data_IF_574238003263
#
_entry.id   IF_574238003263
#
_cell.length_a   1.000
_cell.length_b   1.000
_cell.length_c   1.000
_cell.angle_alpha   90.00
_cell.angle_beta   90.00
_cell.angle_gamma   90.00
#
_symmetry.space_group_name_H-M   'P 1'
#
loop_
_entity.id
_entity.type
_entity.pdbx_description
1 polymer ?
#
# COMPACT_ATOMS: atom_id res chain seq x y z
N UNK A 1 -12.25 6.18 15.10
CA UNK A 1 -10.89 7.15 15.38
C UNK A 1 -10.02 6.86 14.65
N UNK A 2 -9.33 7.48 13.62
CA UNK A 2 -7.82 7.22 13.07
C UNK A 2 -7.28 8.16 12.78
N UNK A 3 -5.91 8.06 12.55
CA UNK A 3 -4.73 8.57 11.83
C UNK A 3 -4.99 8.08 10.29
N UNK A 4 -4.12 9.16 9.61
CA UNK A 4 -3.62 8.61 8.40
C UNK A 4 -4.15 10.46 7.39
N UNK A 5 -4.06 9.89 6.20
CA UNK A 5 -4.31 11.00 4.87
C UNK A 5 -5.52 10.97 4.64
N UNK A 6 -6.35 12.16 4.69
CA UNK A 6 -7.69 11.75 4.66
C UNK A 6 -8.58 11.14 3.59
N UNK A 7 -7.42 11.10 2.69
CA UNK A 7 -7.94 10.43 1.61
C UNK A 7 -7.55 9.22 0.43
N UNK A 8 -6.39 8.61 1.74
CA UNK A 8 -5.51 7.29 0.56
C UNK A 8 -5.19 6.55 1.82
N UNK A 9 -4.37 6.36 2.84
CA UNK A 9 -4.58 5.70 4.25
C UNK A 9 -4.84 5.93 5.36
N UNK A 10 -5.30 4.92 6.56
CA UNK A 10 -5.68 5.47 7.37
C UNK A 10 -5.55 3.99 8.36
N UNK A 11 -6.02 3.96 9.74
CA UNK A 11 -5.95 3.12 10.31
C UNK A 11 -7.22 3.75 11.65
N UNK A 12 -7.72 2.34 12.09
CA UNK A 12 -8.69 3.11 13.35
C UNK A 12 -7.91 2.38 14.96
N UNK A 13 -8.41 3.21 15.87
CA UNK A 13 -8.07 2.46 17.32
C UNK A 13 -7.98 1.01 17.78
N UNK A 14 -8.45 0.06 16.63
CA UNK A 14 -9.02 -1.28 16.93
C UNK A 14 -8.06 -1.76 15.75
N UNK A 15 -7.42 -1.44 14.90
CA UNK A 15 -5.94 -1.48 14.59
C UNK A 15 -6.27 -2.50 13.03
N UNK A 16 -7.53 -1.88 12.70
CA UNK A 16 -8.09 -2.07 10.39
C UNK A 16 -7.51 -0.69 10.43
N UNK A 17 -6.71 -1.10 9.21
CA UNK A 17 -5.90 -0.21 8.33
C UNK A 17 -6.47 -0.34 6.89
N UNK A 18 -6.32 0.14 6.34
CA UNK A 18 -7.03 0.60 4.72
C UNK A 18 -6.39 2.01 4.13
N UNK A 19 -6.18 1.62 2.81
CA UNK A 19 -5.51 2.29 1.64
C UNK A 19 -6.10 2.41 0.77
N UNK A 20 -6.13 3.43 -0.46
CA UNK A 20 -6.58 3.70 -1.69
C UNK A 20 -5.11 3.76 -2.14
N UNK A 21 -5.12 3.30 -3.70
CA UNK A 21 -4.32 3.37 -5.06
C UNK A 21 -5.32 3.71 -6.01
N UNK A 22 -4.39 4.56 -7.08
CA UNK A 22 -4.99 4.91 -8.52
C UNK A 22 -5.47 3.56 -9.08
N UNK A 23 -6.37 3.12 -9.80
CA UNK A 23 -6.91 1.86 -10.43
C UNK A 23 -7.34 2.78 -12.04
N UNK A 24 -6.74 3.30 -12.57
CA UNK A 24 -7.42 4.36 -13.89
C UNK A 24 -7.58 3.48 -14.82
N UNK A 25 -8.77 3.95 -15.56
CA UNK A 25 -9.69 2.85 -16.35
C UNK A 25 -10.22 1.44 -16.31
N UNK A 26 -9.70 0.88 -14.61
CA UNK A 26 -10.53 -0.29 -14.59
C UNK A 26 -11.75 -0.08 -13.41
N UNK A 27 -11.47 0.92 -12.51
CA UNK A 27 -12.23 1.65 -11.58
C UNK A 27 -13.87 1.57 -12.23
N UNK A 28 -14.98 1.46 -11.65
CA UNK A 28 -16.08 1.47 -11.92
C UNK A 28 -17.41 1.40 -10.63
N UNK A 29 -18.09 2.27 -10.49
CA UNK A 29 -18.96 2.34 -9.18
C UNK A 29 -20.28 2.31 -9.84
N UNK A 30 -21.46 2.03 -9.29
CA UNK A 30 -22.69 2.45 -9.45
C UNK A 30 -24.16 2.92 -9.20
N UNK A 31 -24.98 2.65 -9.80
CA UNK A 31 -26.07 3.37 -9.43
C UNK A 31 -26.57 3.05 -7.89
N UNK A 32 -27.50 3.79 -7.23
CA UNK A 32 -27.49 3.55 -5.96
C UNK A 32 -28.60 2.63 -5.85
N UNK A 33 -28.58 1.12 -5.31
CA UNK A 33 -29.14 -0.21 -5.43
C UNK A 33 -29.95 -0.36 -3.65
N UNK A 34 -31.31 -0.39 -3.91
CA UNK A 34 -32.31 -0.46 -2.91
C UNK A 34 -32.18 -1.20 -1.72
N UNK A 35 -31.93 -1.41 -0.81
CA UNK A 35 -31.21 -2.58 0.07
C UNK A 35 -30.55 -2.80 0.41
N UNK A 36 -29.00 -2.01 0.70
CA UNK A 36 -27.84 -1.49 0.40
C UNK A 36 -27.44 -0.17 0.74
N UNK A 37 -25.99 -0.56 1.65
CA UNK A 37 -25.49 0.54 2.61
C UNK A 37 -24.93 1.71 0.86
N UNK A 38 -25.22 2.28 0.55
CA UNK A 38 -24.86 3.13 -0.54
C UNK A 38 -23.64 3.76 -0.47
N UNK A 39 -22.69 3.63 -0.59
CA UNK A 39 -21.42 4.83 -0.08
C UNK A 39 -20.51 5.49 -0.81
N UNK A 40 -20.43 6.61 -1.39
CA UNK A 40 -19.64 7.53 -2.27
C UNK A 40 -18.38 6.81 -2.24
N UNK A 41 -17.36 6.66 -3.17
CA UNK A 41 -16.26 6.10 -2.68
C UNK A 41 -15.34 6.91 -1.83
N UNK A 42 -15.23 8.29 -2.08
CA UNK A 42 -14.55 9.03 -1.39
C UNK A 42 -14.75 8.66 0.38
N UNK A 43 -16.14 8.15 0.41
CA UNK A 43 -16.52 7.84 2.23
C UNK A 43 -16.24 6.55 2.10
N UNK A 44 -15.29 5.74 1.57
CA UNK A 44 -15.77 4.59 1.72
C UNK A 44 -14.47 3.70 2.86
N UNK A 45 -13.49 4.86 3.00
CA UNK A 45 -12.02 4.24 3.95
C UNK A 45 -12.80 5.13 5.34
N UNK A 46 -12.99 6.28 5.41
CA UNK A 46 -13.92 6.36 6.62
C UNK A 46 -15.26 5.73 6.96
N UNK A 47 -15.89 5.15 6.58
CA UNK A 47 -17.16 4.39 6.79
C UNK A 47 -17.08 2.98 6.81
N UNK A 48 -15.58 2.38 6.51
CA UNK A 48 -15.11 0.92 7.11
C UNK A 48 -14.48 1.21 8.24
N UNK A 49 -13.63 2.55 8.39
CA UNK A 49 -12.60 2.03 9.43
C UNK A 49 -13.55 3.03 10.93
N UNK A 50 -14.67 3.28 10.24
CA UNK A 50 -15.68 3.97 11.64
C UNK A 50 -17.08 2.71 11.96
N UNK A 51 -17.02 1.84 10.85
CA UNK A 51 -17.98 1.06 11.65
C UNK A 51 -17.44 -0.53 12.19
N UNK A 52 -16.20 -0.48 11.49
CA UNK A 52 -15.17 -2.31 11.33
C UNK A 52 -14.24 -2.12 12.19
N UNK A 53 -14.44 -3.36 13.31
CA UNK A 53 -12.81 -3.37 14.06
C UNK A 53 -11.87 -3.85 13.70
N UNK A 54 -12.65 -4.94 12.65
CA UNK A 54 -11.59 -6.03 12.31
C UNK A 54 -11.76 -6.72 10.93
N UNK A 55 -10.52 -7.39 10.54
CA UNK A 55 -11.12 -7.64 8.79
C UNK A 55 -12.40 -8.05 8.40
N UNK A 56 -12.30 -8.99 9.18
CA UNK A 56 -13.93 -10.05 9.38
C UNK A 56 -15.04 -9.20 9.53
N UNK A 57 -14.93 -8.31 9.99
CA UNK A 57 -16.71 -7.18 10.22
C UNK A 57 -16.37 -6.24 8.59
N UNK A 58 -15.03 -5.98 8.33
CA UNK A 58 -14.70 -5.55 6.98
C UNK A 58 -15.40 -6.08 5.64
N UNK A 59 -15.23 -7.34 5.73
CA UNK A 59 -15.65 -8.62 4.53
C UNK A 59 -17.08 -8.53 4.82
N UNK A 60 -17.80 -8.77 6.04
CA UNK A 60 -19.42 -8.60 6.20
C UNK A 60 -20.06 -7.64 5.89
N UNK A 61 -19.61 -6.02 5.80
CA UNK A 61 -19.90 -5.04 5.89
C UNK A 61 -20.26 -4.76 4.27
N UNK A 62 -18.82 -5.28 3.34
CA UNK A 62 -18.45 -5.33 1.49
C UNK A 62 -19.79 -6.16 1.39
N UNK A 63 -20.12 -7.31 1.90
CA UNK A 63 -21.36 -7.99 1.49
C UNK A 63 -22.37 -7.31 1.31
N UNK A 64 -22.74 -6.08 2.10
CA UNK A 64 -23.96 -5.23 1.94
C UNK A 64 -24.09 -3.94 1.34
N UNK A 65 -23.05 -3.45 1.11
CA UNK A 65 -22.29 -2.18 0.39
C UNK A 65 -22.72 -1.93 -0.73
N UNK A 66 -22.61 -1.06 -1.34
CA UNK A 66 -22.62 -0.70 -2.58
C UNK A 66 -21.70 0.56 -3.01
N UNK A 67 -20.67 0.42 -3.85
CA UNK A 67 -19.86 1.83 -4.01
C UNK A 67 -20.40 2.41 -5.22
N UNK A 68 -20.92 3.83 -5.03
CA UNK A 68 -21.64 4.45 -5.26
C UNK A 68 -20.99 5.71 -6.67
N UNK A 69 -21.36 5.62 -7.78
CA UNK A 69 -21.16 7.10 -8.33
C UNK A 69 -21.56 8.28 -8.19
N UNK A 70 -21.81 8.54 -7.13
CA UNK A 70 -21.90 9.90 -5.99
C UNK A 70 -20.56 10.70 -6.39
N UNK A 71 -20.13 11.41 -6.98
CA UNK A 71 -18.98 12.43 -7.06
C UNK A 71 -19.28 13.39 -5.87
N UNK A 72 -17.87 14.12 -5.23
CA UNK A 72 -17.73 14.50 -3.78
C UNK A 72 -18.20 15.91 -4.29
N UNK A 73 -18.01 16.64 -5.21
CA UNK A 73 -18.44 17.76 -6.42
C UNK A 73 -18.32 18.04 -7.44
N UNK A 74 -18.81 18.64 -7.88
CA UNK A 74 -18.91 18.65 -9.86
C UNK A 74 -17.29 19.30 -10.20
N UNK A 75 -16.84 19.95 -9.26
CA UNK A 75 -15.23 20.26 -9.22
C UNK A 75 -14.36 18.88 -8.94
N UNK A 76 -14.63 18.10 -8.42
CA UNK A 76 -14.20 17.22 -8.26
C UNK A 76 -14.63 15.86 -8.42
N UNK A 77 -14.07 15.28 -9.70
CA UNK A 77 -14.45 13.92 -10.47
C UNK A 77 -14.26 13.10 -9.54
N UNK A 78 -15.10 11.89 -10.02
CA UNK A 78 -14.84 10.62 -8.99
C UNK A 78 -13.46 10.13 -9.28
N UNK A 79 -13.13 9.41 -7.90
CA UNK A 79 -11.36 9.36 -8.05
C UNK A 79 -11.49 7.34 -8.74
N UNK A 80 -10.62 7.71 -9.51
CA UNK A 80 -10.72 5.82 -9.89
C UNK A 80 -9.58 5.22 -9.02
N UNK A 81 -10.06 4.35 -8.01
CA UNK A 81 -9.16 3.46 -6.86
C UNK A 81 -9.89 2.18 -6.81
N UNK A 82 -9.05 1.77 -6.32
CA UNK A 82 -8.63 0.47 -5.66
C UNK A 82 -8.32 0.20 -4.11
N UNK A 83 -8.95 -0.93 -3.46
CA UNK A 83 -8.36 -0.54 -2.12
C UNK A 83 -7.45 -1.63 -1.40
N UNK A 84 -6.90 -1.51 0.02
CA UNK A 84 -6.62 -2.82 0.31
C UNK A 84 -6.99 -2.65 1.94
N UNK A 85 -7.45 -3.43 2.45
CA UNK A 85 -8.14 -3.32 3.94
C UNK A 85 -7.14 -4.23 4.76
N UNK A 86 -6.41 -4.53 5.96
CA UNK A 86 -5.28 -5.45 6.37
C UNK A 86 -6.20 -5.21 7.73
N UNK A 87 -5.85 -6.07 9.00
CA UNK A 87 -5.73 -6.22 10.45
C UNK A 87 -4.25 -6.99 10.01
N UNK A 88 -4.26 -7.71 11.92
CA UNK A 88 -3.35 -8.61 12.24
C UNK A 88 -3.17 -10.02 11.70
N UNK A 89 -5.07 -10.42 11.13
CA UNK A 89 -4.54 -11.73 10.91
C UNK A 89 -4.25 -11.90 9.47
N UNK A 90 -4.77 -10.67 8.79
CA UNK A 90 -4.22 -10.79 7.16
C UNK A 90 -4.60 -9.94 6.25
N UNK A 91 -4.80 -9.57 5.00
CA UNK A 91 -5.49 -8.89 4.55
C UNK A 91 -6.14 -8.59 2.66
N UNK A 92 -6.81 -7.80 2.12
CA UNK A 92 -7.86 -7.98 1.22
C UNK A 92 -7.78 -6.66 -0.06
N UNK A 93 -7.88 -6.78 -0.96
CA UNK A 93 -7.66 -6.09 -1.56
C UNK A 93 -9.62 -5.87 -2.85
N UNK A 94 -10.22 -5.11 -2.57
CA UNK A 94 -11.36 -4.39 -3.00
C UNK A 94 -11.14 -3.69 -4.49
N UNK A 95 -11.93 -4.28 -5.19
CA UNK A 95 -12.21 -3.31 -6.57
C UNK A 95 -13.31 -3.42 -7.37
N UNK A 96 -13.47 -2.58 -7.33
CA UNK A 96 -15.24 -2.03 -7.99
C UNK A 96 -15.13 -1.86 -9.71
N UNK A 97 -14.80 -2.54 -10.20
CA UNK A 97 -15.24 -2.86 -12.01
C UNK A 97 -16.72 -2.61 -12.54
N UNK A 98 -16.22 -3.03 -13.95
CA UNK A 98 -17.74 -2.71 -14.52
C UNK A 98 -18.36 -4.26 -14.55
N UNK A 99 -17.83 -5.21 -14.53
CA UNK A 99 -18.20 -6.40 -13.93
C UNK A 99 -18.78 -6.74 -12.40
N UNK A 100 -18.53 -5.87 -11.88
CA UNK A 100 -19.01 -5.80 -10.37
C UNK A 100 -17.95 -6.04 -9.10
N UNK A 101 -17.81 -5.64 -7.81
CA UNK A 101 -17.26 -5.86 -7.25
C UNK A 101 -16.28 -7.40 -6.81
N UNK A 102 -15.09 -6.51 -6.82
CA UNK A 102 -14.55 -8.12 -6.28
C UNK A 102 -13.80 -8.06 -5.24
N UNK A 103 -13.60 -8.99 -4.42
CA UNK A 103 -13.16 -8.95 -2.90
C UNK A 103 -12.07 -10.13 -2.81
N UNK A 104 -10.73 -9.84 -3.19
CA UNK A 104 -9.64 -11.01 -2.97
C UNK A 104 -8.78 -10.99 -1.35
N UNK A 105 -8.44 -12.41 -1.43
CA UNK A 105 -7.56 -12.41 -0.27
C UNK A 105 -5.86 -12.65 -0.93
N UNK A 106 -5.50 -11.40 -0.01
CA UNK A 106 -4.35 -10.96 -0.34
C UNK A 106 -3.41 -11.41 0.22
N UNK A 107 -3.08 -12.58 0.10
CA UNK A 107 -1.80 -13.23 1.26
C UNK A 107 -0.39 -12.53 0.86
N UNK A 108 -0.17 -12.02 -0.16
CA UNK A 108 1.21 -11.27 -0.37
C UNK A 108 1.05 -9.87 0.36
N UNK A 109 -0.08 -9.34 0.78
CA UNK A 109 -0.43 -7.94 1.64
C UNK A 109 0.32 -6.65 0.71
N UNK A 110 0.54 -6.88 -0.56
CA UNK A 110 0.92 -5.45 -1.33
C UNK A 110 0.08 -5.50 -2.50
N UNK A 111 -0.43 -4.28 -2.39
CA UNK A 111 -1.13 -3.11 -3.62
C UNK A 111 -0.61 -2.52 -4.41
N UNK A 112 -0.55 -2.29 -5.76
CA UNK A 112 0.11 -1.35 -6.52
C UNK A 112 -1.22 -0.66 -7.06
N UNK A 113 -0.98 -0.48 -8.33
CA UNK A 113 -1.57 0.14 -9.93
C UNK A 113 -2.45 -0.67 -10.61
N UNK A 114 -2.15 -0.79 -11.67
CA UNK A 114 -3.19 -1.38 -12.79
C UNK A 114 -2.07 -2.46 -13.03
N UNK A 115 -2.23 -3.54 -13.58
CA UNK A 115 -3.25 -4.10 -13.94
C UNK A 115 -4.50 -4.61 -12.61
N UNK A 116 -5.69 -4.72 -12.40
CA UNK A 116 -6.07 -5.77 -11.73
C UNK A 116 -5.26 -6.63 -11.00
N UNK A 117 -5.71 -6.68 -9.59
CA UNK A 117 -5.09 -7.81 -8.62
C UNK A 117 -5.10 -8.98 -9.20
N UNK A 118 -5.66 -9.87 -9.53
CA UNK A 118 -6.16 -11.37 -9.86
C UNK A 118 -5.13 -11.30 -11.15
N UNK A 119 -4.64 -9.95 -11.80
CA UNK A 119 -3.92 -10.48 -12.66
C UNK A 119 -2.11 -10.02 -12.42
N UNK A 120 -2.43 -9.12 -11.08
CA UNK A 120 -0.67 -9.24 -11.11
C UNK A 120 -0.32 -10.05 -10.16
N UNK A 121 -1.60 -11.05 -9.42
CA UNK A 121 -1.12 -12.49 -8.61
C UNK A 121 -1.02 -13.38 -10.06
N UNK A 122 -1.38 -13.45 -10.93
CA UNK A 122 -1.27 -14.41 -12.05
C UNK A 122 0.64 -14.32 -12.92
N UNK A 123 0.67 -12.62 -13.20
CA UNK A 123 1.98 -12.21 -13.38
C UNK A 123 3.06 -12.81 -12.57
N UNK A 124 3.14 -13.00 -11.14
CA UNK A 124 4.14 -13.45 -10.21
C UNK A 124 4.66 -14.65 -10.35
N UNK A 125 3.38 -15.54 -11.41
CA UNK A 125 4.54 -17.05 -11.76
C UNK A 125 5.61 -16.82 -12.89
N UNK A 126 5.72 -16.01 -13.09
CA UNK A 126 7.10 -15.01 -14.05
C UNK A 126 8.17 -15.21 -13.23
N UNK A 127 8.13 -14.83 -11.77
CA UNK A 127 9.39 -15.04 -10.36
C UNK A 127 9.31 -15.69 -9.85
N UNK A 128 8.79 -17.29 -9.83
CA UNK A 128 8.98 -18.56 -9.56
C UNK A 128 10.15 -19.17 -9.16
N UNK A 129 10.70 -18.31 -10.12
CA UNK A 129 12.78 -19.16 -10.29
C UNK A 129 13.35 -18.62 -9.17
N UNK A 130 12.64 -16.73 -8.40
CA UNK A 130 13.27 -16.39 -7.75
C UNK A 130 13.65 -16.96 -6.09
N UNK A 131 14.90 -16.67 -5.69
CA UNK A 131 15.00 -16.87 -4.41
C UNK A 131 16.59 -15.43 -3.98
N UNK A 132 16.27 -15.60 -2.30
CA UNK A 132 17.30 -14.57 -1.82
C UNK A 132 18.59 -15.93 -1.52
N UNK A 133 18.34 -16.97 -2.38
CA UNK A 133 19.87 -17.84 -2.00
C UNK A 133 20.82 -17.48 -3.17
N UNK A 134 21.91 -17.88 -3.49
CA UNK A 134 23.07 -17.93 -4.28
C UNK A 134 22.46 -19.20 -5.44
N UNK A 135 22.36 -19.06 -6.67
CA UNK A 135 21.92 -20.01 -7.55
C UNK A 135 22.72 -21.18 -7.57
N UNK A 136 22.35 -22.29 -7.86
CA UNK A 136 23.03 -23.47 -8.80
C UNK A 136 22.60 -23.05 -9.99
N UNK A 137 23.91 -24.08 -10.55
CA UNK A 137 24.03 -23.97 -12.19
C UNK A 137 23.09 -24.98 -12.49
N UNK A 138 21.76 -24.74 -13.04
CA UNK A 138 20.49 -25.71 -13.42
C UNK A 138 20.78 -25.17 -15.36
N UNK A 139 21.35 -24.62 -15.54
CA UNK A 139 21.53 -24.02 -17.01
C UNK A 139 22.05 -25.71 -17.75
N UNK A 140 23.31 -25.90 -17.55
CA UNK A 140 23.87 -26.93 -18.32
C UNK A 140 25.03 -27.79 -17.19
N UNK A 141 24.95 -29.49 -17.06
CA UNK A 141 25.82 -29.81 -16.49
C UNK A 141 27.15 -29.89 -17.57
N UNK A 142 27.51 -29.27 -18.70
CA UNK A 142 28.64 -29.69 -19.56
C UNK A 142 29.26 -28.39 -19.70
N UNK A 143 28.53 -27.39 -19.11
CA UNK A 143 28.79 -25.79 -18.82
C UNK A 143 29.80 -25.18 -17.54
N UNK A 144 30.82 -25.42 -17.25
CA UNK A 144 31.09 -24.19 -16.13
C UNK A 144 31.17 -22.78 -15.71
N UNK A 145 30.00 -22.77 -14.73
CA UNK A 145 29.11 -21.56 -14.78
C UNK A 145 29.50 -20.85 -12.92
N UNK A 146 29.83 -20.31 -12.53
CA UNK A 146 29.88 -19.97 -11.62
C UNK A 146 29.49 -18.61 -11.12
N UNK A 147 29.05 -18.56 -9.39
CA UNK A 147 28.60 -17.75 -9.18
C UNK A 147 29.26 -16.32 -9.34
N UNK A 148 29.70 -15.37 -10.10
CA UNK A 148 30.45 -13.96 -10.17
C UNK A 148 29.81 -12.84 -9.10
N UNK A 149 28.82 -12.96 -8.29
CA UNK A 149 28.17 -11.60 -7.44
C UNK A 149 27.64 -12.32 -6.37
N UNK A 150 27.39 -11.90 -5.27
CA UNK A 150 25.63 -12.24 -4.33
C UNK A 150 24.67 -11.24 -5.05
N UNK A 151 23.73 -12.32 -4.76
CA UNK A 151 22.27 -11.87 -4.62
C UNK A 151 21.77 -12.14 -6.19
N UNK A 152 22.33 -13.36 -7.15
CA UNK A 152 22.48 -13.62 -8.22
C UNK A 152 20.53 -14.54 -8.13
N UNK A 153 20.50 -15.30 -6.98
CA UNK A 153 18.70 -15.94 -6.89
C UNK A 153 17.52 -15.04 -7.09
N UNK A 154 18.43 -13.50 -7.16
CA UNK A 154 17.02 -12.88 -7.39
C UNK A 154 17.36 -12.15 -9.29
N UNK A 155 18.15 -12.56 -9.71
CA UNK A 155 18.17 -12.32 -11.67
C UNK A 155 17.22 -12.72 -12.04
N UNK A 156 16.29 -11.39 -12.79
CA UNK A 156 15.21 -11.01 -13.35
C UNK A 156 13.85 -10.31 -12.42
N UNK A 157 14.49 -10.38 -11.31
CA UNK A 157 13.60 -9.62 -10.29
C UNK A 157 13.67 -8.06 -11.03
N UNK A 158 12.72 -7.37 -11.57
CA UNK A 158 12.23 -5.64 -12.49
C UNK A 158 12.66 -5.14 -11.85
N UNK A 159 13.14 -3.78 -12.40
CA UNK A 159 13.96 -2.84 -11.77
C UNK A 159 13.13 -1.74 -12.24
N UNK A 160 12.47 -2.00 -13.31
CA UNK A 160 11.58 -0.24 -13.60
C UNK A 160 10.27 0.04 -12.77
N UNK A 161 9.72 1.03 -13.32
CA UNK A 161 9.22 1.57 -11.77
C UNK A 161 7.04 1.35 -12.60
N UNK A 162 7.22 0.63 -13.25
CA UNK A 162 5.86 0.17 -13.55
C UNK A 162 5.16 -0.76 -12.10
N UNK A 163 3.42 -0.52 -12.47
CA UNK A 163 2.80 -0.92 -11.33
C UNK A 163 3.24 -2.32 -11.35
N UNK A 164 3.54 -3.45 -12.04
CA UNK A 164 3.45 -4.60 -12.19
C UNK A 164 4.85 -5.11 -11.78
N UNK A 165 5.81 -4.22 -12.51
CA UNK A 165 6.89 -4.15 -11.68
C UNK A 165 7.50 -3.82 -10.09
N UNK A 166 7.01 -2.63 -9.87
CA UNK A 166 6.29 -2.68 -8.51
C UNK A 166 6.07 -3.49 -7.19
N UNK A 167 5.06 -4.25 -7.80
CA UNK A 167 4.46 -5.49 -7.37
C UNK A 167 5.19 -6.20 -7.33
N UNK A 168 5.98 -7.18 -8.32
CA UNK A 168 7.01 -8.13 -8.27
C UNK A 168 7.61 -7.67 -7.07
N UNK A 169 8.40 -6.61 -7.66
CA UNK A 169 9.66 -5.97 -6.67
C UNK A 169 9.44 -6.39 -5.49
N UNK A 170 8.06 -5.72 -4.92
CA UNK A 170 8.13 -5.33 -3.21
C UNK A 170 7.54 -6.64 -2.42
N UNK A 171 6.91 -7.57 -3.59
CA UNK A 171 5.93 -8.64 -2.96
C UNK A 171 7.65 -9.53 -2.78
N UNK A 172 8.29 -9.65 -3.63
CA UNK A 172 9.70 -10.64 -3.33
C UNK A 172 10.59 -9.74 -2.15
N UNK A 173 10.69 -8.06 -2.00
CA UNK A 173 11.47 -7.96 -1.00
C UNK A 173 10.65 -7.75 0.39
N UNK A 174 9.45 -8.00 0.55
CA UNK A 174 8.46 -8.37 1.87
C UNK A 174 8.40 -9.48 2.02
N UNK A 175 8.64 -10.67 1.32
CA UNK A 175 8.41 -11.93 1.66
C UNK A 175 9.51 -12.69 2.14
N UNK A 176 11.26 -11.96 1.72
CA UNK A 176 12.41 -12.21 1.73
C UNK A 176 12.92 -11.46 3.11
N UNK A 177 12.12 -10.23 3.41
CA UNK A 177 13.01 -9.50 4.79
C UNK A 177 12.58 -10.10 6.28
N UNK A 178 13.74 -9.70 6.50
CA UNK A 178 13.80 -10.30 8.05
C UNK A 178 13.68 -8.95 8.88
N UNK A 179 13.21 -8.45 9.99
CA UNK A 179 13.14 -7.71 10.79
C UNK A 179 13.57 -8.36 11.99
N UNK A 180 14.35 -7.13 12.98
CA UNK A 180 14.34 -7.53 14.17
C UNK A 180 13.00 -7.40 15.34
N UNK A 181 13.21 -7.72 16.77
CA UNK A 181 12.23 -7.89 17.28
C UNK A 181 11.55 -6.50 18.03
N UNK A 182 12.51 -5.70 18.04
CA UNK A 182 12.06 -4.03 18.22
C UNK A 182 11.06 -3.82 17.23
N UNK A 183 10.57 -2.43 17.76
CA UNK A 183 9.71 -2.18 16.93
C UNK A 183 10.27 -0.74 16.02
N UNK A 184 11.08 -0.30 16.44
CA UNK A 184 12.43 0.59 15.67
C UNK A 184 13.12 0.23 14.59
N UNK A 185 13.20 -1.69 14.95
CA UNK A 185 13.98 -2.69 13.75
C UNK A 185 12.34 -2.73 12.66
N UNK A 186 11.32 -3.20 12.97
CA UNK A 186 10.67 -3.29 12.34
C UNK A 186 9.72 -1.82 11.40
N UNK A 187 10.25 -0.75 12.32
CA UNK A 187 9.69 0.61 11.12
C UNK A 187 10.62 0.53 10.59
N UNK A 188 11.68 0.53 10.79
CA UNK A 188 13.57 1.04 10.26
C UNK A 188 12.93 -0.20 8.83
N UNK A 189 12.85 -1.55 8.87
CA UNK A 189 13.00 -2.55 7.73
C UNK A 189 11.20 -2.42 7.04
N UNK A 190 10.77 -1.05 7.21
CA UNK A 190 9.27 -1.03 6.44
C UNK A 190 9.56 -0.24 5.60
N UNK A 191 10.54 0.62 5.91
CA UNK A 191 11.22 1.66 5.20
C UNK A 191 11.89 1.20 4.35
N UNK A 192 12.84 0.51 4.67
CA UNK A 192 13.33 -0.27 3.32
C UNK A 192 12.92 -1.05 2.41
N UNK A 193 11.88 -1.59 3.17
CA UNK A 193 11.11 -2.90 2.17
C UNK A 193 10.22 -1.58 0.81
N UNK A 194 9.64 -0.75 1.41
CA UNK A 194 8.83 0.59 0.10
C UNK A 194 9.98 1.24 -0.48
N UNK A 195 11.00 1.56 -0.08
CA UNK A 195 12.88 2.30 -0.21
C UNK A 195 12.80 1.62 -1.59
N UNK A 196 12.68 0.26 -1.64
CA UNK A 196 12.53 -0.36 -3.20
C UNK A 196 11.82 -0.07 -4.28
N UNK A 197 10.52 0.49 -3.90
CA UNK A 197 10.39 1.15 -4.97
C UNK A 197 9.71 2.41 -4.85
N UNK A 198 10.42 3.15 -4.21
CA UNK A 198 10.18 4.45 -4.77
C UNK A 198 10.59 5.48 -6.02
N UNK A 199 9.64 6.11 -6.10
CA UNK A 199 9.96 6.94 -7.64
C UNK A 199 10.87 7.81 -7.60
N UNK A 200 12.04 8.42 -8.10
CA UNK A 200 12.48 9.56 -8.04
C UNK A 200 12.35 10.23 -9.13
N UNK A 201 12.65 11.48 -8.83
CA UNK A 201 12.13 12.79 -9.87
C UNK A 201 12.97 12.78 -10.85
N UNK A 202 12.43 12.29 -11.90
CA UNK A 202 12.86 12.23 -13.23
C UNK A 202 12.71 10.96 -14.33
N UNK A 203 12.88 9.67 -13.62
CA UNK A 203 12.55 8.64 -13.74
C UNK A 203 11.50 8.06 -14.02
N UNK A 204 9.81 9.28 -13.57
CA UNK A 204 8.98 8.39 -14.71
C UNK A 204 8.21 9.96 -14.90
N UNK A 205 8.20 9.92 -16.48
CA UNK A 205 7.77 11.41 -17.06
C UNK A 205 6.35 11.26 -17.78
N UNK A 206 5.47 11.86 -17.12
CA UNK A 206 3.65 11.92 -17.62
C UNK A 206 3.46 13.48 -17.86
N UNK A 207 3.47 13.28 -19.41
CA UNK A 207 3.29 14.86 -20.04
C UNK A 207 4.20 15.62 -19.33
N UNK A 208 5.29 15.75 -19.31
CA UNK A 208 5.88 16.57 -18.77
C UNK A 208 6.12 16.91 -17.00
N UNK A 209 5.75 15.83 -16.68
CA UNK A 209 5.43 15.93 -15.23
C UNK A 209 6.01 14.92 -14.82
N UNK A 210 6.97 14.91 -13.56
CA UNK A 210 7.12 13.93 -12.86
C UNK A 210 6.42 13.17 -11.94
N UNK A 211 6.46 11.84 -12.15
CA UNK A 211 5.95 11.17 -10.78
C UNK A 211 7.01 10.93 -9.64
N UNK A 212 6.92 10.94 -8.46
CA UNK A 212 7.56 10.96 -7.53
C UNK A 212 6.93 10.47 -5.99
N UNK A 213 7.49 9.42 -5.62
CA UNK A 213 7.20 9.11 -4.43
C UNK A 213 7.09 10.29 -3.29
N UNK A 214 5.99 11.10 -2.85
CA UNK A 214 5.84 12.53 -2.41
C UNK A 214 5.85 11.55 -0.75
N UNK A 215 5.52 10.80 -0.08
CA UNK A 215 6.20 10.70 1.17
C UNK A 215 5.48 8.61 1.08
N UNK A 216 6.16 8.37 2.45
CA UNK A 216 6.00 6.87 2.38
C UNK A 216 6.00 7.06 4.16
N UNK A 217 4.39 6.15 4.22
CA UNK A 217 3.96 6.24 5.75
C UNK A 217 3.77 4.65 5.72
N UNK A 218 3.90 4.38 7.50
CA UNK A 218 3.90 3.09 8.13
C UNK A 218 3.00 3.07 9.19
N UNK A 219 2.43 2.40 9.63
CA UNK A 219 1.42 2.22 10.47
C UNK A 219 1.65 1.38 11.56
N UNK A 220 1.95 1.35 12.82
CA UNK A 220 1.34 0.31 13.90
C UNK A 220 0.34 0.18 14.45
N UNK A 221 -0.73 -0.47 13.82
CA UNK A 221 -1.49 -0.43 14.50
C UNK A 221 -2.27 -0.68 15.82
N UNK A 222 -0.83 -1.43 16.59
CA UNK A 222 -1.22 -2.31 17.56
C UNK A 222 -1.43 -0.84 18.48
N UNK A 223 -0.01 -0.27 18.09
CA UNK A 223 0.28 0.55 19.08
C UNK A 223 -0.26 2.17 18.90
N UNK A 224 -1.07 1.95 17.57
CA UNK A 224 -2.01 3.47 17.32
C UNK A 224 -0.87 4.49 16.49
N UNK A 225 0.06 4.03 16.33
CA UNK A 225 1.44 4.76 15.37
C UNK A 225 1.32 5.34 13.98
N UNK A 226 1.30 6.36 13.74
CA UNK A 226 1.43 6.95 12.37
C UNK A 226 3.21 7.10 11.83
N UNK A 227 3.48 6.51 11.25
CA UNK A 227 5.36 6.90 10.94
C UNK A 227 5.38 7.02 9.26
N UNK A 228 6.02 8.23 8.83
CA UNK A 228 5.90 9.17 7.63
C UNK A 228 7.63 9.24 7.01
N UNK A 229 7.61 9.42 6.39
CA UNK A 229 9.12 10.68 5.66
C UNK A 229 8.42 10.71 4.26
N UNK A 230 8.66 11.83 3.63
CA UNK A 230 8.56 12.82 2.92
C UNK A 230 9.62 12.65 1.61
N UNK A 231 9.68 12.52 0.36
CA UNK A 231 10.60 13.28 -0.54
C UNK A 231 11.54 13.99 -0.37
N UNK A 232 11.40 15.12 0.69
CA UNK A 232 11.95 16.10 0.68
C UNK A 232 13.17 16.09 2.40
N UNK A 233 12.84 15.10 3.47
CA UNK A 233 13.08 14.92 4.41
C UNK A 233 12.63 13.14 4.83
N UNK A 234 14.01 12.40 4.58
CA UNK A 234 14.00 11.25 4.98
C UNK A 234 14.28 10.79 6.55
N UNK A 235 13.95 11.90 7.33
CA UNK A 235 13.98 11.80 8.92
C UNK A 235 12.71 11.02 9.33
N UNK A 236 12.24 9.57 9.88
CA UNK A 236 10.99 9.78 9.81
C UNK A 236 10.36 10.09 11.50
N UNK A 237 9.23 10.13 10.98
CA UNK A 237 8.35 11.40 11.83
C UNK A 237 7.50 10.72 12.50
N UNK A 238 6.68 10.73 13.62
CA UNK A 238 6.01 9.70 13.98
C UNK A 238 4.68 10.87 14.72
N UNK A 239 3.74 10.14 15.16
CA UNK A 239 2.63 11.19 15.35
C UNK A 239 1.29 9.50 16.17
N UNK A 240 1.44 9.27 17.45
CA UNK A 240 0.86 8.14 18.34
C UNK A 240 -0.96 9.21 18.47
N UNK A 241 -1.34 8.56 18.46
CA UNK A 241 -2.62 8.29 18.22
C UNK A 241 -3.02 8.69 20.13
N UNK A 242 -2.87 7.66 20.61
CA UNK A 242 -2.94 8.03 22.01
C UNK A 242 -2.47 8.86 22.88
N UNK A 243 -1.46 9.81 22.28
CA UNK A 243 -1.23 10.87 23.12
C UNK A 243 -1.85 12.09 22.81
N UNK A 244 -3.46 12.01 21.77
CA UNK A 244 -4.37 12.77 21.83
C UNK A 244 -5.42 12.43 22.98
N UNK A 245 -6.45 13.57 22.29
CA UNK A 245 -7.74 13.34 23.13
C UNK A 245 -8.58 12.78 22.51
N UNK A 246 -9.36 11.41 22.37
CA UNK A 246 -9.67 10.55 21.35
C UNK A 246 -11.08 10.95 21.65
N UNK A 247 -11.71 10.77 22.59
CA UNK A 247 -13.13 11.44 22.79
C UNK A 247 -13.36 13.06 22.10
N UNK A 248 -12.63 14.22 22.24
CA UNK A 248 -12.26 14.84 21.85
C UNK A 248 -13.51 15.03 20.92
N UNK A 249 -13.84 16.69 20.06
CA UNK A 249 -14.70 16.56 19.14
C UNK A 249 -13.53 17.28 17.82
N UNK A 250 -12.50 17.91 18.86
CA UNK A 250 -11.70 18.46 17.96
C UNK A 250 -10.78 17.69 16.48
N UNK A 251 -10.78 18.06 15.68
CA UNK A 251 -10.08 17.92 14.93
C UNK A 251 -7.72 18.32 15.12
N UNK A 252 -7.53 17.10 14.97
CA UNK A 252 -5.78 17.61 15.38
C UNK A 252 -5.24 17.71 13.90
N UNK A 253 -4.61 18.66 13.61
CA UNK A 253 -3.83 18.55 12.27
C UNK A 253 -2.16 18.95 12.60
N UNK A 254 -1.35 17.43 11.96
CA UNK A 254 -0.14 17.85 11.82
C UNK A 254 0.35 18.56 10.28
N UNK A 255 1.17 19.17 9.97
CA UNK A 255 1.55 19.77 9.04
C UNK A 255 3.09 18.61 8.75
N UNK A 256 2.37 18.19 7.50
CA UNK A 256 4.29 17.44 6.71
C UNK A 256 5.29 18.19 6.88
N UNK A 257 6.41 17.39 8.16
CA UNK A 257 7.79 17.85 8.05
C UNK A 257 8.47 18.06 6.51
N UNK A 258 8.53 18.90 5.92
CA UNK A 258 9.40 19.18 4.67
C UNK A 258 10.82 19.47 5.07
N UNK A 259 11.91 19.38 3.76
CA UNK A 259 13.04 19.74 4.36
C UNK A 259 14.10 18.92 4.66
N UNK A 260 15.26 18.78 4.36
CA UNK A 260 16.01 17.45 4.56
C UNK A 260 17.00 17.84 6.15
N UNK A 261 16.76 17.17 6.57
CA UNK A 261 17.75 17.18 8.18
C UNK A 261 18.65 16.49 8.15
N UNK A 262 20.09 17.00 8.26
CA UNK A 262 20.98 16.82 8.00
C UNK A 262 21.84 16.94 9.45
N UNK A 263 22.09 15.48 10.20
CA UNK A 263 23.05 15.71 11.18
C UNK A 263 24.64 15.65 10.96
N UNK A 264 25.01 16.76 10.72
CA UNK A 264 26.25 17.36 11.19
C UNK A 264 26.70 16.01 12.71
N UNK A 265 28.33 15.59 12.31
CA UNK A 265 29.23 14.44 13.21
C UNK A 265 30.36 15.43 13.51
N UNK A 266 30.53 16.73 13.11
CA UNK A 266 31.86 17.21 13.25
C UNK A 266 31.31 18.87 13.41
#
# INVERSE_FOLDING_TARGET
>A
RGLGDVYKRQFNECGLAMAGLNFVGNAAYYDIEEGKDNIAQFEFIPWILGTCANLEEAKTALIHMNLTNTPYSEQFPLAQLHWIIADQSGAITVEAMEDGMHIYENNVGVLTNNPPFNIQMFLLNQYMNLSPKQPENLFAKDIDLDQYSRGMGAIGLPGDLSSSSRFAKVAFTKLHSVSGDSENESVNQFFHILGSVDQQRGCCDVNGKYEITLYTSCCNTQKGIYYYTTYENHQITAVDLYREELDGTKLFRYPLITGEQIRWQN
#
